data_IF_492043118705
#
_entry.id   IF_492043118705
#
_cell.length_a   1.000
_cell.length_b   1.000
_cell.length_c   1.000
_cell.angle_alpha   90.00
_cell.angle_beta   90.00
_cell.angle_gamma   90.00
#
_symmetry.space_group_name_H-M   'P 1'
#
loop_
_entity.id
_entity.type
_entity.pdbx_description
1 polymer ?
#
# COMPACT_ATOMS: atom_id res chain seq x y z
N UNK A 1 21.83 -20.74 -28.79
CA UNK A 1 21.48 -20.47 -27.92
C UNK A 1 20.43 -19.88 -27.17
N UNK A 2 19.81 -20.55 -26.23
CA UNK A 2 18.38 -20.27 -25.60
C UNK A 2 18.86 -19.21 -24.33
N UNK A 3 18.76 -18.00 -24.34
CA UNK A 3 18.36 -16.41 -23.36
C UNK A 3 17.22 -16.54 -22.59
N UNK A 4 17.45 -17.42 -21.81
CA UNK A 4 16.24 -17.35 -20.71
C UNK A 4 16.20 -16.18 -19.79
N UNK A 5 15.31 -15.20 -20.72
CA UNK A 5 14.70 -13.81 -20.00
C UNK A 5 13.76 -14.48 -18.53
N UNK A 6 13.87 -13.88 -17.61
CA UNK A 6 13.84 -13.82 -16.19
C UNK A 6 13.36 -12.51 -16.12
N UNK A 7 11.47 -11.96 -16.40
CA UNK A 7 11.14 -10.99 -16.17
C UNK A 7 10.96 -11.15 -14.40
N UNK A 8 11.21 -9.78 -13.96
CA UNK A 8 11.31 -9.50 -12.35
C UNK A 8 10.05 -8.50 -12.93
N UNK A 9 8.69 -8.67 -12.11
CA UNK A 9 7.77 -7.56 -11.62
C UNK A 9 7.65 -7.56 -10.74
N UNK A 10 7.89 -6.26 -10.46
CA UNK A 10 7.78 -5.35 -8.67
C UNK A 10 5.96 -6.07 -8.58
N UNK A 11 5.80 -6.42 -7.45
CA UNK A 11 4.66 -6.65 -6.88
C UNK A 11 3.79 -5.81 -5.62
N UNK A 12 4.76 -5.01 -5.33
CA UNK A 12 5.18 -3.47 -4.19
C UNK A 12 4.41 -2.37 -4.88
N UNK A 13 4.03 -2.65 -6.66
CA UNK A 13 3.74 -1.22 -6.78
C UNK A 13 2.09 -0.97 -6.82
N UNK A 14 2.38 0.54 -6.28
CA UNK A 14 0.58 1.01 -5.91
C UNK A 14 -0.20 1.42 -7.29
N UNK A 15 -1.00 0.44 -7.13
CA UNK A 15 -2.34 0.53 -8.10
C UNK A 15 -3.54 0.95 -8.29
N UNK A 16 -3.16 1.96 -7.10
CA UNK A 16 -4.36 2.61 -6.62
C UNK A 16 -4.92 3.01 -5.39
N UNK A 17 -4.94 4.01 -5.36
CA UNK A 17 -4.82 5.11 -3.39
C UNK A 17 -6.66 4.96 -3.42
N UNK A 18 -6.94 4.08 -2.21
CA UNK A 18 -8.02 3.80 -1.49
C UNK A 18 -8.81 5.01 -0.56
N UNK A 19 -7.92 5.81 0.05
CA UNK A 19 -7.96 6.62 0.86
C UNK A 19 -7.07 7.54 1.33
N UNK A 20 -7.17 8.98 1.57
CA UNK A 20 -5.78 9.74 1.76
C UNK A 20 -6.49 10.63 3.05
N UNK A 21 -5.54 10.88 3.78
CA UNK A 21 -5.56 11.26 4.89
C UNK A 21 -4.65 12.25 5.26
N UNK A 22 -4.34 13.88 4.83
CA UNK A 22 -3.01 14.43 4.97
C UNK A 22 -1.83 14.02 3.87
N UNK A 23 -0.59 13.97 4.27
CA UNK A 23 0.20 13.25 3.89
C UNK A 23 -0.12 11.31 3.95
N UNK A 24 -0.51 11.22 4.30
CA UNK A 24 -0.72 9.37 4.69
C UNK A 24 -1.92 9.26 3.67
N UNK A 25 -2.11 8.18 3.48
CA UNK A 25 -2.94 7.02 2.12
C UNK A 25 -2.86 5.95 2.03
N UNK A 26 -4.14 5.20 1.95
CA UNK A 26 -4.13 3.80 1.73
C UNK A 26 -4.25 3.31 0.50
N UNK A 27 -3.25 2.61 0.03
CA UNK A 27 -3.34 2.08 -1.37
C UNK A 27 -3.41 0.27 -1.15
N UNK A 28 -4.11 0.23 -2.65
CA UNK A 28 -3.85 -0.89 -3.20
C UNK A 28 -2.84 -1.62 -3.91
N UNK A 29 -1.82 -2.62 -3.76
CA UNK A 29 -0.62 -2.90 -4.20
C UNK A 29 -1.12 -4.17 -5.32
N UNK A 30 0.22 -4.21 -6.23
CA UNK A 30 0.03 -5.10 -7.26
C UNK A 30 -0.28 -6.61 -7.19
N UNK A 31 0.71 -6.83 -5.68
CA UNK A 31 -0.03 -8.14 -5.10
C UNK A 31 -1.49 -8.34 -4.43
N UNK A 32 -2.30 -7.21 -4.83
CA UNK A 32 -3.39 -7.06 -3.92
C UNK A 32 -3.78 -6.87 -2.61
N UNK A 33 -2.81 -6.73 -1.76
CA UNK A 33 -2.38 -5.91 -0.28
C UNK A 33 -2.58 -4.44 -0.40
N UNK A 34 -3.51 -4.13 0.80
CA UNK A 34 -3.46 -3.13 1.10
C UNK A 34 -2.73 -2.69 1.89
N UNK A 35 -1.90 -1.06 1.90
CA UNK A 35 -0.96 -0.75 2.56
C UNK A 35 -0.84 0.64 3.34
N UNK A 36 -0.89 1.19 4.40
CA UNK A 36 -0.89 2.68 4.96
C UNK A 36 0.70 3.33 4.20
N UNK A 37 0.85 4.37 3.35
CA UNK A 37 2.00 4.94 3.16
C UNK A 37 2.11 6.28 3.16
N UNK A 38 3.29 7.17 3.65
CA UNK A 38 3.49 8.50 3.24
C UNK A 38 2.30 8.85 4.87
N UNK A 39 2.66 10.65 4.90
CA UNK A 39 2.44 11.19 6.15
C UNK A 39 2.90 10.94 7.25
N UNK A 40 2.71 12.20 8.10
CA UNK A 40 3.02 12.40 9.57
C UNK A 40 2.58 11.46 10.58
N UNK A 41 3.15 10.75 11.55
CA UNK A 41 3.05 9.82 12.41
C UNK A 41 1.02 9.96 12.95
N UNK A 42 0.69 11.16 12.93
CA UNK A 42 -1.11 11.52 13.40
C UNK A 42 -1.65 11.27 12.42
N UNK A 43 -1.47 11.15 11.07
CA UNK A 43 -1.55 10.71 9.50
C UNK A 43 -2.15 9.22 9.64
N UNK A 44 -0.64 8.51 9.76
CA UNK A 44 -0.64 7.47 9.95
C UNK A 44 -1.63 6.68 10.71
N UNK A 45 -1.81 7.17 11.70
CA UNK A 45 -2.75 7.14 12.82
C UNK A 45 -3.99 7.00 12.34
N UNK A 46 -4.34 8.19 11.74
CA UNK A 46 -5.91 7.79 11.43
C UNK A 46 -6.13 7.53 10.18
N UNK A 47 -4.98 7.02 9.25
CA UNK A 47 -5.74 6.03 8.25
C UNK A 47 -5.74 4.87 9.01
N UNK A 48 -4.81 4.61 9.50
CA UNK A 48 -5.18 3.11 10.53
C UNK A 48 -6.34 2.63 11.07
N UNK A 49 -6.86 4.35 11.89
CA UNK A 49 -8.59 3.92 12.68
C UNK A 49 -9.08 3.84 11.92
N UNK A 50 -9.47 4.12 10.64
CA UNK A 50 -10.30 4.14 9.29
C UNK A 50 -9.91 2.86 8.66
N UNK A 51 -9.03 2.43 8.43
CA UNK A 51 -8.70 1.33 7.88
C UNK A 51 -8.93 0.30 8.42
N UNK A 52 -9.24 -0.22 10.02
CA UNK A 52 -9.89 -0.82 11.28
C UNK A 52 -10.87 -1.01 10.81
N UNK A 53 -11.93 0.36 10.35
CA UNK A 53 -13.63 0.31 10.36
C UNK A 53 -13.77 -0.39 9.07
N UNK A 54 -12.99 0.45 8.02
CA UNK A 54 -13.28 -0.33 6.39
C UNK A 54 -12.40 -1.05 5.52
N UNK A 55 -11.35 -1.62 6.11
CA UNK A 55 -10.14 -2.05 5.34
C UNK A 55 -9.73 -3.09 6.26
N UNK A 56 -9.90 -4.30 6.80
CA UNK A 56 -9.83 -4.67 8.04
C UNK A 56 -8.23 -5.64 7.33
N UNK A 57 -8.28 -5.89 6.52
CA UNK A 57 -6.94 -6.19 5.76
C UNK A 57 -5.48 -5.20 5.50
N UNK A 58 -5.86 -4.01 5.58
CA UNK A 58 -4.84 -3.00 5.45
C UNK A 58 -3.59 -3.02 6.37
N UNK A 59 -2.66 -3.34 5.53
CA UNK A 59 -1.32 -3.43 6.62
C UNK A 59 -0.26 -1.97 6.68
N UNK A 60 0.52 -1.84 7.88
CA UNK A 60 1.77 -0.53 7.66
C UNK A 60 2.65 -0.95 6.48
N UNK A 61 2.52 -0.39 5.60
CA UNK A 61 3.32 -0.21 4.51
C UNK A 61 4.92 -0.64 4.83
N UNK A 62 5.86 -1.18 4.07
CA UNK A 62 7.31 -1.86 4.07
C UNK A 62 7.91 -0.03 4.05
N UNK A 63 8.53 0.29 5.16
CA UNK A 63 8.85 1.67 5.16
C UNK A 63 9.38 2.58 4.68
#
# INVERSE_FOLDING_TARGET
MKHRWTVVFPMDVELEVVAVFGGSRVVRLRNGRLEIRGGEPAERAEAREWSSLFCHEALPGAR
#
